data_IF_629704975138
#
_entry.id   IF_629704975138
#
_cell.length_a   1.000
_cell.length_b   1.000
_cell.length_c   1.000
_cell.angle_alpha   90.00
_cell.angle_beta   90.00
_cell.angle_gamma   90.00
#
_symmetry.space_group_name_H-M   'P 1'
#
loop_
_entity.id
_entity.type
_entity.pdbx_description
1 polymer ?
#
# COMPACT_ATOMS: atom_id res chain seq x y z
N UNK A 1 19.86 17.70 0.15
CA UNK A 1 19.00 17.10 1.40
C UNK A 1 17.74 17.57 1.15
N UNK A 2 17.29 17.06 -0.14
CA UNK A 2 15.47 17.19 -0.17
C UNK A 2 15.03 15.91 0.44
N UNK A 3 13.94 16.09 1.93
CA UNK A 3 13.07 15.33 2.22
C UNK A 3 11.58 15.63 1.70
N UNK A 4 11.65 14.17 1.36
CA UNK A 4 10.34 14.47 1.06
C UNK A 4 9.39 13.11 1.89
N UNK A 5 8.03 13.31 1.66
CA UNK A 5 7.09 12.26 2.86
C UNK A 5 5.97 12.23 1.73
N UNK A 6 5.65 10.62 1.78
CA UNK A 6 4.65 10.48 1.37
C UNK A 6 3.98 9.08 1.67
N UNK A 7 2.36 9.17 1.67
CA UNK A 7 1.30 8.43 2.08
C UNK A 7 1.23 7.17 1.20
N UNK A 8 0.95 5.64 2.20
CA UNK A 8 1.29 4.70 1.60
C UNK A 8 0.03 3.63 2.20
N UNK A 9 -0.36 2.80 1.54
CA UNK A 9 -1.67 2.29 2.29
C UNK A 9 -1.26 0.73 1.04
N UNK A 10 -1.84 -0.61 2.27
CA UNK A 10 -1.53 -1.72 2.23
C UNK A 10 -2.56 -1.88 1.24
N UNK A 11 -2.79 -3.30 0.35
CA UNK A 11 -3.66 -3.53 -0.42
C UNK A 11 -4.59 -4.13 0.54
N UNK A 12 -5.70 -4.43 -0.10
CA UNK A 12 -6.85 -4.83 1.07
C UNK A 12 -6.89 -6.56 0.22
N UNK A 13 -6.72 -7.53 1.28
CA UNK A 13 -6.83 -8.99 1.21
C UNK A 13 -8.48 -9.44 1.34
N UNK A 14 -9.01 -9.07 2.06
CA UNK A 14 -10.45 -9.38 2.08
C UNK A 14 -11.55 -8.39 2.90
N UNK A 15 -12.79 -8.00 2.12
CA UNK A 15 -13.89 -7.54 2.54
C UNK A 15 -15.41 -8.51 2.83
N UNK A 16 -15.57 -8.45 3.87
CA UNK A 16 -17.04 -8.81 4.82
C UNK A 16 -18.06 -7.50 4.23
N UNK A 17 -19.01 -8.31 3.70
CA UNK A 17 -20.26 -7.07 3.64
C UNK A 17 -21.52 -7.92 4.55
N UNK A 18 -22.44 -7.30 5.25
CA UNK A 18 -23.54 -7.34 5.95
C UNK A 18 -24.31 -8.02 4.78
N UNK A 19 -25.54 -8.07 5.40
CA UNK A 19 -26.49 -8.48 4.33
C UNK A 19 -27.36 -7.50 3.52
N UNK A 20 -26.89 -6.54 4.09
CA UNK A 20 -27.67 -5.21 3.40
C UNK A 20 -26.62 -4.81 2.30
N UNK A 21 -25.55 -5.57 2.20
CA UNK A 21 -24.79 -5.33 1.13
C UNK A 21 -22.95 -4.02 2.28
N UNK A 22 -23.73 -3.34 3.09
CA UNK A 22 -22.81 -3.01 4.14
C UNK A 22 -21.47 -3.11 3.90
N UNK A 23 -20.66 -2.36 4.51
CA UNK A 23 -19.43 -3.31 4.66
C UNK A 23 -19.07 -3.29 6.21
N UNK A 24 -19.04 -4.32 6.09
CA UNK A 24 -18.76 -5.16 8.17
C UNK A 24 -17.29 -4.92 8.25
N UNK A 25 -16.71 -5.62 7.65
CA UNK A 25 -14.94 -5.52 8.07
C UNK A 25 -14.40 -5.56 6.57
N UNK A 26 -12.86 -5.02 6.69
CA UNK A 26 -11.73 -4.48 5.63
C UNK A 26 -10.96 -5.02 6.41
N UNK A 27 -9.85 -6.27 5.45
CA UNK A 27 -8.15 -6.10 6.02
C UNK A 27 -7.45 -6.29 5.55
N UNK A 28 -6.49 -5.43 5.25
CA UNK A 28 -5.41 -5.27 4.66
C UNK A 28 -4.23 -6.48 4.28
N UNK A 29 -3.50 -6.08 3.99
CA UNK A 29 -2.40 -7.12 3.90
C UNK A 29 -1.42 -7.01 5.11
N UNK A 30 -1.11 -7.82 6.06
CA UNK A 30 -0.27 -7.71 7.47
C UNK A 30 0.54 -7.39 7.31
N UNK A 31 0.92 -5.73 7.38
CA UNK A 31 2.28 -4.54 7.39
C UNK A 31 2.00 -4.18 8.99
N UNK A 32 2.75 -5.01 9.75
CA UNK A 32 3.10 -3.94 10.96
C UNK A 32 4.39 -3.28 10.83
N UNK A 33 4.73 -1.93 11.19
CA UNK A 33 5.97 -0.77 11.03
C UNK A 33 7.08 -1.28 10.68
N UNK A 34 7.57 -2.67 11.53
CA UNK A 34 8.86 -3.16 11.35
C UNK A 34 8.26 -4.51 10.18
N UNK A 35 7.46 -4.94 9.67
CA UNK A 35 8.07 -5.58 8.43
C UNK A 35 7.63 -4.66 6.96
N UNK A 36 6.86 -3.25 7.42
CA UNK A 36 7.68 -2.29 6.25
C UNK A 36 8.97 -1.87 5.68
N UNK A 37 9.30 -1.69 7.04
CA UNK A 37 10.67 -1.42 7.51
C UNK A 37 11.52 -2.13 6.57
N UNK A 38 11.43 -3.50 7.21
CA UNK A 38 12.47 -4.73 6.44
C UNK A 38 12.56 -4.60 5.44
N UNK A 39 11.09 -4.32 4.39
CA UNK A 39 10.60 -4.87 3.44
C UNK A 39 11.16 -3.57 2.76
N UNK A 40 11.34 -2.35 2.63
CA UNK A 40 12.14 -1.24 2.31
C UNK A 40 13.56 -1.46 2.15
N UNK A 41 13.99 -1.74 3.43
CA UNK A 41 15.73 -1.45 3.62
C UNK A 41 15.71 -2.62 2.38
N UNK A 42 15.30 -4.02 2.19
CA UNK A 42 15.78 -4.97 1.63
C UNK A 42 15.90 -4.77 -0.17
N UNK A 43 14.70 -4.01 -0.37
CA UNK A 43 14.29 -3.06 -1.75
C UNK A 43 15.41 -2.18 -2.40
N UNK A 44 15.64 -1.21 -1.17
CA UNK A 44 16.99 -0.19 -1.42
C UNK A 44 17.84 -0.89 -1.68
N UNK A 45 18.51 -2.60 -1.20
CA UNK A 45 19.58 -2.83 -0.97
C UNK A 45 19.40 -3.87 -2.72
N UNK A 46 18.56 -4.27 -2.59
CA UNK A 46 18.02 -5.05 -4.18
C UNK A 46 18.74 -3.93 -5.19
N UNK A 47 18.13 -2.82 -5.38
CA UNK A 47 18.35 -1.74 -6.32
C UNK A 47 19.57 -1.10 -6.35
N UNK A 48 19.80 -0.83 -5.14
CA UNK A 48 21.54 -0.44 -5.23
C UNK A 48 22.66 -1.94 -5.88
N UNK A 49 22.23 -3.05 -5.44
CA UNK A 49 22.80 -4.13 -6.53
C UNK A 49 22.53 -3.99 -7.89
N UNK A 50 21.22 -3.34 -7.96
CA UNK A 50 21.34 -3.29 -10.12
C UNK A 50 22.46 -2.45 -10.04
N UNK A 51 22.60 -0.89 -9.38
CA UNK A 51 23.35 0.45 -9.15
C UNK A 51 25.05 -0.08 -9.57
N UNK A 52 25.34 -1.21 -9.12
CA UNK A 52 26.16 -1.81 -8.63
C UNK A 52 26.95 -2.67 -10.02
N UNK A 53 25.83 -3.10 -10.70
CA UNK A 53 25.93 -4.29 -11.65
C UNK A 53 25.88 -3.22 -13.28
N UNK A 54 25.36 -1.89 -12.87
CA UNK A 54 25.21 -1.08 -14.03
C UNK A 54 24.08 -1.35 -15.19
N UNK A 55 22.72 -2.11 -13.89
CA UNK A 55 21.73 -2.76 -14.84
C UNK A 55 20.73 -1.70 -14.76
N UNK A 56 20.83 -0.86 -15.62
CA UNK A 56 19.39 0.02 -16.02
C UNK A 56 18.91 -0.04 -17.49
N UNK A 57 18.20 -0.76 -17.38
CA UNK A 57 17.78 -0.78 -19.20
C UNK A 57 17.07 0.09 -20.23
N UNK A 58 16.67 1.29 -18.54
CA UNK A 58 16.26 2.58 -19.24
C UNK A 58 16.19 3.51 -18.25
N UNK A 59 16.06 3.38 -17.29
CA UNK A 59 16.10 4.63 -16.42
C UNK A 59 16.71 4.50 -14.87
N UNK A 60 17.09 5.32 -14.13
CA UNK A 60 17.61 4.97 -12.61
C UNK A 60 16.06 4.58 -11.97
N UNK A 61 16.00 3.73 -10.87
CA UNK A 61 14.52 3.75 -10.36
C UNK A 61 14.66 4.98 -9.72
N UNK A 62 13.04 5.38 -9.58
CA UNK A 62 12.49 6.11 -8.00
C UNK A 62 12.59 5.00 -6.59
N UNK A 63 12.21 6.26 -6.05
CA UNK A 63 12.34 5.68 -4.72
C UNK A 63 10.75 4.88 -4.53
N UNK A 64 9.58 5.77 -5.20
CA UNK A 64 8.23 5.77 -4.89
C UNK A 64 7.48 4.33 -6.01
N UNK A 65 8.35 4.12 -7.25
CA UNK A 65 7.59 3.60 -7.88
C UNK A 65 8.51 2.18 -7.75
N UNK A 66 9.83 2.07 -7.79
CA UNK A 66 10.53 0.40 -7.53
C UNK A 66 10.48 0.24 -6.21
N UNK A 67 11.15 1.09 -4.89
CA UNK A 67 10.83 0.46 -3.67
C UNK A 67 9.93 0.39 -3.00
N UNK A 68 8.80 1.10 -3.24
CA UNK A 68 7.76 1.49 -2.56
C UNK A 68 6.54 0.66 -3.20
N UNK A 69 6.36 0.58 -4.20
CA UNK A 69 5.06 0.49 -4.97
C UNK A 69 4.94 -0.61 -5.48
N UNK A 70 5.78 -1.10 -6.01
CA UNK A 70 6.08 -2.32 -7.01
C UNK A 70 6.71 -3.60 -6.17
N UNK A 71 7.58 -3.25 -4.73
CA UNK A 71 8.02 -4.04 -4.54
C UNK A 71 7.63 -4.27 -3.24
N UNK A 72 6.69 -3.87 -2.26
CA UNK A 72 5.87 -3.41 -1.35
C UNK A 72 4.52 -3.93 -0.93
N UNK A 73 3.69 -4.17 -2.18
CA UNK A 73 2.56 -3.89 -2.47
C UNK A 73 1.48 -3.16 -1.45
N UNK A 74 2.20 -1.85 -1.62
CA UNK A 74 1.86 -0.36 -0.66
C UNK A 74 1.60 0.53 -2.06
N UNK A 75 0.29 0.87 -1.82
CA UNK A 75 -0.38 1.78 -3.09
C UNK A 75 -0.06 3.28 -2.67
N UNK A 76 -0.14 4.45 -3.53
CA UNK A 76 0.63 5.65 -2.94
C UNK A 76 -0.94 6.83 -2.55
N UNK A 77 -2.20 5.54 -2.89
CA UNK A 77 -3.60 6.32 -2.10
C UNK A 77 -4.47 5.52 -2.14
N UNK A 78 -5.14 5.88 -1.26
CA UNK A 78 -6.66 4.68 -1.27
C UNK A 78 -7.71 4.65 -1.92
N UNK A 79 -7.67 5.54 -3.58
CA UNK A 79 -7.75 4.97 -4.37
C UNK A 79 -7.16 4.18 -5.37
N UNK A 80 -5.81 3.94 -5.24
CA UNK A 80 -5.31 2.75 -5.99
C UNK A 80 -5.19 1.48 -5.51
N UNK A 81 -5.19 1.58 -4.17
CA UNK A 81 -5.84 0.13 -2.91
C UNK A 81 -7.47 -0.26 -3.64
N UNK A 82 -8.27 0.48 -4.25
CA UNK A 82 -9.35 0.41 -4.32
C UNK A 82 -9.27 -0.12 -5.74
N UNK A 83 -8.57 0.45 -6.40
CA UNK A 83 -8.28 -0.17 -8.05
C UNK A 83 -7.09 -1.07 -8.74
N UNK A 84 -7.02 -1.76 -7.38
CA UNK A 84 -5.83 -2.99 -7.67
C UNK A 84 -6.65 -4.16 -8.46
N UNK A 85 -6.20 -4.64 -9.13
CA UNK A 85 -6.73 -5.98 -9.81
C UNK A 85 -6.32 -7.38 -9.64
N UNK A 86 -5.57 -7.31 -8.32
CA UNK A 86 -5.08 -8.52 -7.76
C UNK A 86 -6.49 -9.17 -7.28
N UNK A 87 -7.07 -10.32 -7.16
CA UNK A 87 -7.76 -10.83 -6.39
C UNK A 87 -8.02 -10.88 -5.04
N UNK A 88 -9.19 -10.80 -4.80
CA UNK A 88 -9.60 -10.65 -3.09
C UNK A 88 -10.27 -11.40 -2.38
N UNK A 89 -10.48 -11.64 -0.95
CA UNK A 89 -12.17 -12.45 -0.96
C UNK A 89 -12.36 -11.62 0.14
N UNK A 90 -13.76 -11.73 -1.07
CA UNK A 90 -14.85 -10.92 -0.84
C UNK A 90 -16.12 -11.61 -0.26
N UNK A 91 -16.70 -11.72 0.72
CA UNK A 91 -17.94 -12.68 1.10
C UNK A 91 -19.09 -11.73 1.50
N UNK A 92 -20.09 -12.27 1.43
CA UNK A 92 -21.31 -12.01 1.80
C UNK A 92 -22.39 -11.62 0.06
N UNK A 93 -23.12 -10.76 0.11
CA UNK A 93 -24.36 -10.88 -0.95
C UNK A 93 -23.56 -10.44 -2.05
N UNK A 94 -22.78 -11.11 -2.90
CA UNK A 94 -21.99 -10.91 -3.88
C UNK A 94 -21.02 -11.94 -4.44
N UNK A 95 -21.40 -11.35 -6.09
CA UNK A 95 -20.11 -12.05 -7.18
C UNK A 95 -18.84 -11.36 -7.11
N UNK A 96 -18.25 -10.65 -6.72
CA UNK A 96 -17.05 -9.75 -6.84
C UNK A 96 -15.89 -10.13 -6.22
N UNK A 97 -15.47 -10.03 -7.03
CA UNK A 97 -14.25 -11.08 -6.06
C UNK A 97 -12.36 -9.56 -6.02
N UNK A 98 -13.30 -7.92 -6.48
CA UNK A 98 -12.30 -7.15 -6.45
C UNK A 98 -13.29 -6.06 -6.11
N UNK A 99 -12.49 -4.79 -4.92
CA UNK A 99 -12.82 -3.98 -4.30
C UNK A 99 -13.84 -2.63 -5.38
N UNK A 100 -13.01 -3.00 -6.49
CA UNK A 100 -13.00 -1.64 -7.98
C UNK A 100 -15.06 -2.56 -8.38
N UNK A 101 -15.25 -3.40 -8.48
CA UNK A 101 -16.46 -4.24 -8.84
C UNK A 101 -17.50 -4.17 -7.62
N UNK A 102 -17.20 -3.83 -6.75
CA UNK A 102 -18.21 -3.44 -5.67
C UNK A 102 -19.12 -1.97 -6.33
N UNK A 103 -20.64 -1.84 -5.49
CA UNK A 103 -21.16 -0.99 -5.89
C UNK A 103 -20.33 1.06 -4.97
N UNK A 104 -20.94 1.72 -5.58
CA UNK A 104 -19.93 2.89 -5.05
C UNK A 104 -20.00 2.98 -3.81
N UNK A 105 -21.35 2.90 -3.04
CA UNK A 105 -21.12 3.12 -1.54
C UNK A 105 -20.40 2.54 -0.81
N UNK A 106 -20.25 0.98 -1.21
CA UNK A 106 -19.18 0.04 -0.73
C UNK A 106 -17.57 0.46 -0.96
N UNK A 107 -17.56 1.17 -1.98
CA UNK A 107 -15.86 1.23 -2.39
C UNK A 107 -15.82 2.29 -1.17
N UNK A 108 -16.82 3.40 -1.28
CA UNK A 108 -16.38 4.88 -0.37
C UNK A 108 -16.48 3.78 0.87
N UNK A 109 -17.16 3.23 1.61
CA UNK A 109 -16.85 2.58 2.93
C UNK A 109 -15.39 1.91 3.43
N UNK A 110 -15.36 0.80 2.25
CA UNK A 110 -13.74 0.57 2.31
C UNK A 110 -12.57 1.14 2.41
N UNK A 111 -12.33 2.50 1.55
CA UNK A 111 -11.41 3.51 1.34
C UNK A 111 -11.30 4.38 3.03
N UNK A 112 -13.03 4.21 3.46
CA UNK A 112 -13.11 5.07 4.92
C UNK A 112 -12.20 4.16 5.72
N UNK A 113 -12.29 2.36 6.28
CA UNK A 113 -11.81 2.21 7.01
C UNK A 113 -10.37 1.38 6.27
N UNK A 114 -9.62 1.79 5.26
CA UNK A 114 -7.94 1.61 5.26
C UNK A 114 -7.62 2.39 5.98
N UNK A 115 -6.35 1.63 6.41
CA UNK A 115 -5.24 2.17 7.00
C UNK A 115 -3.98 2.72 6.38
N UNK A 116 -2.89 3.66 6.64
CA UNK A 116 -1.83 3.77 6.12
C UNK A 116 -0.49 3.77 7.00
N UNK A 117 0.89 4.52 5.91
CA UNK A 117 1.50 5.25 6.88
C UNK A 117 2.32 6.03 6.07
N UNK A 118 2.58 6.94 7.02
CA UNK A 118 3.66 8.04 5.95
C UNK A 118 4.88 7.06 6.10
N UNK A 119 5.59 7.54 4.83
CA UNK A 119 7.19 7.31 4.76
C UNK A 119 7.92 8.99 4.53
N UNK A 120 8.67 9.31 5.24
CA UNK A 120 9.57 10.23 5.60
C UNK A 120 11.13 9.57 4.86
N UNK A 121 11.59 10.43 4.05
CA UNK A 121 12.85 9.65 3.35
C UNK A 121 13.81 10.88 2.48
N UNK A 122 14.76 10.81 2.48
CA UNK A 122 16.08 11.49 1.51
C UNK A 122 15.65 11.07 0.72
N UNK A 123 15.68 12.18 -0.50
CA UNK A 123 15.06 11.81 -2.18
C UNK A 123 16.80 11.46 -2.62
N UNK A 124 18.04 11.85 -2.30
CA UNK A 124 19.21 11.46 -2.31
C UNK A 124 19.39 10.20 -2.00
N UNK A 125 19.53 10.19 -0.95
CA UNK A 125 20.24 9.21 0.07
C UNK A 125 18.87 8.22 0.70
N UNK A 126 18.11 7.57 0.10
CA UNK A 126 17.46 6.81 0.07
C UNK A 126 16.78 5.79 1.53
N UNK A 127 18.53 5.64 1.75
CA UNK A 127 18.20 4.53 2.77
C UNK A 127 18.29 5.19 4.39
N UNK A 128 18.15 6.68 4.44
CA UNK A 128 17.62 7.28 5.29
C UNK A 128 16.19 7.71 5.72
N UNK A 129 15.19 6.84 6.11
CA UNK A 129 14.14 7.10 5.59
C UNK A 129 13.20 6.64 7.33
N UNK A 130 12.19 6.84 8.18
CA UNK A 130 11.28 6.68 9.02
C UNK A 130 9.95 6.35 8.14
N UNK A 131 9.22 5.81 9.18
CA UNK A 131 8.09 5.35 8.61
C UNK A 131 7.14 5.53 10.16
N UNK A 132 5.86 6.35 10.11
CA UNK A 132 5.06 6.47 11.00
C UNK A 132 3.44 6.10 10.56
N UNK A 133 2.56 5.24 11.14
CA UNK A 133 0.86 5.35 11.26
C UNK A 133 0.69 6.26 10.55
N UNK A 134 0.05 5.86 9.89
CA UNK A 134 -1.10 7.37 9.89
C UNK A 134 -2.16 7.30 11.05
N UNK A 135 -2.27 8.44 11.94
CA UNK A 135 -3.18 8.38 12.81
C UNK A 135 -4.77 8.66 12.69
N UNK A 136 -5.21 7.71 11.61
CA UNK A 136 -6.68 7.61 11.33
C UNK A 136 -7.75 5.86 11.50
N UNK A 137 -6.83 5.63 12.87
CA UNK A 137 -7.98 4.79 13.24
C UNK A 137 -9.24 5.37 13.90
N UNK A 138 -10.31 5.52 13.89
CA UNK A 138 -11.44 5.79 15.06
C UNK A 138 -11.21 4.23 16.09
N UNK A 139 -10.82 5.32 17.15
CA UNK A 139 -10.52 4.85 18.15
C UNK A 139 -11.60 3.76 18.47
N UNK A 140 -12.27 2.74 18.97
CA UNK A 140 -13.22 1.99 19.51
C UNK A 140 -14.58 2.53 19.21
#
# INVERSE_FOLDING_TARGET
MSTETIKVFPEVTTVILNDDSTVASVTQEYYDLDKVKVHIKENIRLVRQYEKMGYYNLAKPEFINEVITTFTNLELSKKDVIRVNNFMDIQGPTECNRVWQLPDEAKVEVSQKLYGFEITYDSEKWEDFTIKPLNDNPTD
#
